data_IF_128979385182
#
_entry.id   IF_128979385182
#
_cell.length_a   1.000
_cell.length_b   1.000
_cell.length_c   1.000
_cell.angle_alpha   90.00
_cell.angle_beta   90.00
_cell.angle_gamma   90.00
#
_symmetry.space_group_name_H-M   'P 1'
#
loop_
_entity.id
_entity.type
_entity.pdbx_description
1 polymer ?
#
# COMPACT_ATOMS: atom_id res chain seq x y z
N UNK A 1 -23.03 -32.34 33.91
CA UNK A 1 -23.95 -32.71 33.98
C UNK A 1 -24.92 -31.36 34.30
N UNK A 2 -25.25 -30.46 33.22
CA UNK A 2 -26.58 -29.49 33.54
C UNK A 2 -27.34 -29.49 32.18
N UNK A 3 -28.38 -30.66 31.69
CA UNK A 3 -29.23 -30.76 31.13
C UNK A 3 -30.19 -29.55 31.02
N UNK A 4 -29.84 -28.12 30.85
CA UNK A 4 -30.61 -27.43 30.39
C UNK A 4 -31.52 -27.83 29.59
N UNK A 5 -32.97 -27.99 30.26
CA UNK A 5 -33.58 -28.12 29.30
C UNK A 5 -33.94 -27.11 28.26
N UNK A 6 -33.70 -27.69 26.84
CA UNK A 6 -34.07 -26.72 25.48
C UNK A 6 -35.56 -26.27 25.57
N UNK A 7 -36.57 -26.18 26.53
CA UNK A 7 -37.42 -25.63 26.77
C UNK A 7 -37.17 -24.10 26.98
N UNK A 8 -36.34 -23.86 28.11
CA UNK A 8 -36.53 -22.65 28.53
C UNK A 8 -34.57 -22.00 28.75
N UNK A 9 -33.91 -21.19 27.77
CA UNK A 9 -32.89 -20.65 27.35
C UNK A 9 -32.29 -19.06 27.18
N UNK A 10 -31.61 -19.22 28.87
CA UNK A 10 -31.02 -17.41 29.20
C UNK A 10 -30.06 -17.27 28.55
N UNK A 11 -31.09 -16.18 27.71
CA UNK A 11 -30.09 -15.19 26.57
C UNK A 11 -29.64 -13.76 27.56
N UNK A 12 -28.59 -14.32 27.92
CA UNK A 12 -27.49 -12.70 28.51
C UNK A 12 -27.49 -11.86 27.88
N UNK A 13 -26.81 -10.40 28.24
CA UNK A 13 -26.63 -8.95 27.83
C UNK A 13 -25.34 -9.56 27.02
N UNK A 14 -25.30 -9.09 25.61
CA UNK A 14 -24.42 -9.23 24.03
C UNK A 14 -24.46 -10.54 23.76
N UNK A 15 -25.30 -11.52 23.91
CA UNK A 15 -25.44 -12.62 23.52
C UNK A 15 -27.02 -12.83 22.33
N UNK A 16 -26.82 -14.28 21.79
CA UNK A 16 -27.53 -13.93 20.57
C UNK A 16 -28.05 -15.80 20.47
N UNK A 17 -29.29 -16.18 20.15
CA UNK A 17 -29.14 -17.48 19.31
C UNK A 17 -30.30 -17.07 18.50
N UNK A 18 -30.09 -18.15 17.41
CA UNK A 18 -31.43 -18.65 16.33
C UNK A 18 -32.37 -19.63 16.66
N UNK A 19 -33.84 -19.43 16.24
CA UNK A 19 -35.01 -20.34 16.26
C UNK A 19 -35.27 -20.28 15.39
N UNK A 20 -35.37 -21.50 14.39
CA UNK A 20 -36.43 -22.19 13.59
C UNK A 20 -37.74 -21.97 14.11
N UNK A 21 -38.39 -21.53 13.59
CA UNK A 21 -40.30 -21.83 13.73
C UNK A 21 -40.30 -22.98 12.64
N UNK A 22 -40.89 -24.25 12.54
CA UNK A 22 -41.59 -25.31 11.96
C UNK A 22 -42.55 -24.53 10.89
N UNK A 23 -43.46 -23.85 11.44
CA UNK A 23 -44.67 -23.60 10.68
C UNK A 23 -44.36 -22.80 9.36
N UNK A 24 -43.48 -21.78 9.82
CA UNK A 24 -42.98 -20.91 8.83
C UNK A 24 -41.62 -20.62 8.45
N UNK A 25 -41.05 -22.04 8.60
CA UNK A 25 -40.11 -22.96 8.43
C UNK A 25 -38.91 -21.38 7.76
N UNK A 26 -38.97 -20.17 8.98
CA UNK A 26 -38.23 -19.23 9.18
C UNK A 26 -37.54 -19.33 10.37
N UNK A 27 -35.87 -19.19 9.96
CA UNK A 27 -34.90 -18.79 11.25
C UNK A 27 -35.02 -17.66 11.69
N UNK A 28 -35.05 -17.06 13.00
CA UNK A 28 -35.02 -15.94 13.25
C UNK A 28 -33.91 -15.18 14.60
N UNK A 29 -32.98 -13.92 14.66
CA UNK A 29 -32.62 -13.99 15.60
C UNK A 29 -32.84 -13.49 17.04
N UNK A 30 -32.76 -13.83 17.82
CA UNK A 30 -33.26 -13.45 19.39
C UNK A 30 -31.91 -12.86 20.31
N UNK A 31 -32.06 -11.98 20.22
CA UNK A 31 -30.82 -10.94 21.29
C UNK A 31 -31.33 -10.99 22.48
N UNK A 32 -30.11 -11.15 23.30
CA UNK A 32 -30.70 -10.94 25.01
C UNK A 32 -30.56 -9.32 25.20
N UNK A 33 -30.76 -8.63 26.70
CA UNK A 33 -31.44 -9.69 27.66
C UNK A 33 -32.26 -10.07 28.18
N UNK A 34 -32.42 -11.55 27.48
CA UNK A 34 -33.91 -12.06 27.89
C UNK A 34 -33.89 -13.75 28.29
N UNK A 35 -34.91 -13.78 28.89
CA UNK A 35 -34.98 -15.14 28.68
C UNK A 35 -36.24 -16.06 27.26
N UNK A 36 -34.82 -16.61 26.62
CA UNK A 36 -36.28 -17.36 25.55
C UNK A 36 -36.83 -18.39 26.04
N UNK A 37 -38.20 -19.08 25.90
CA UNK A 37 -39.17 -19.64 26.17
C UNK A 37 -39.00 -20.10 25.15
N UNK A 38 -39.08 -21.53 24.29
CA UNK A 38 -39.52 -22.35 23.26
C UNK A 38 -40.64 -22.75 22.83
N UNK A 39 -41.30 -22.44 21.70
CA UNK A 39 -42.43 -23.07 21.75
C UNK A 39 -42.54 -24.46 21.29
N UNK A 40 -43.63 -25.18 20.90
CA UNK A 40 -43.75 -26.43 20.46
C UNK A 40 -43.20 -26.31 18.69
N UNK A 41 -44.12 -25.39 18.12
CA UNK A 41 -43.15 -25.93 16.73
C UNK A 41 -41.98 -24.99 16.59
N UNK A 42 -41.17 -24.33 17.47
CA UNK A 42 -39.80 -23.84 17.27
C UNK A 42 -38.81 -24.85 17.98
N UNK A 43 -37.87 -24.48 16.85
CA UNK A 43 -36.49 -24.96 17.53
C UNK A 43 -35.28 -23.95 17.17
N UNK A 44 -34.33 -24.76 18.69
CA UNK A 44 -33.21 -23.19 18.54
C UNK A 44 -31.76 -24.36 17.76
N UNK A 45 -31.70 -23.26 16.65
CA UNK A 45 -30.55 -23.53 16.09
C UNK A 45 -29.25 -23.69 15.91
N UNK A 46 -29.51 -22.67 17.09
CA UNK A 46 -27.95 -22.06 17.62
C UNK A 46 -28.19 -21.73 19.20
N UNK A 47 -27.37 -22.09 19.84
CA UNK A 47 -27.30 -22.06 21.34
C UNK A 47 -26.38 -20.54 21.44
N UNK A 48 -27.39 -19.88 22.69
CA UNK A 48 -26.77 -18.76 23.12
C UNK A 48 -24.92 -18.25 23.02
N UNK A 49 -24.81 -17.64 22.13
CA UNK A 49 -23.57 -17.01 21.82
C UNK A 49 -23.21 -15.93 21.82
N UNK A 50 -21.95 -15.23 22.15
CA UNK A 50 -21.77 -14.05 22.55
C UNK A 50 -21.42 -13.23 21.06
N UNK A 51 -22.03 -12.05 20.46
CA UNK A 51 -22.11 -11.06 20.07
C UNK A 51 -20.45 -10.85 19.48
N UNK A 52 -20.29 -10.50 18.80
CA UNK A 52 -18.93 -9.40 17.67
C UNK A 52 -18.61 -8.39 18.43
N UNK A 53 -17.48 -8.36 18.85
CA UNK A 53 -17.21 -6.91 19.39
C UNK A 53 -16.09 -6.86 18.73
N UNK A 54 -15.81 -5.76 17.94
CA UNK A 54 -15.09 -5.03 17.17
C UNK A 54 -14.01 -4.03 17.91
N UNK A 55 -13.21 -3.74 17.77
CA UNK A 55 -12.73 -2.73 18.55
C UNK A 55 -12.27 -1.54 17.84
N UNK A 56 -11.54 -0.23 18.15
CA UNK A 56 -11.46 1.07 17.54
C UNK A 56 -10.12 0.61 16.64
N UNK A 57 -9.53 -0.50 16.80
CA UNK A 57 -7.70 -0.61 16.18
C UNK A 57 -8.24 -2.15 15.31
N UNK A 58 -9.57 -2.82 15.56
CA UNK A 58 -9.33 -3.92 14.94
C UNK A 58 -10.79 -4.04 13.52
N UNK A 59 -10.83 -4.95 12.87
CA UNK A 59 -11.40 -5.17 11.69
C UNK A 59 -12.31 -6.66 12.02
N UNK A 60 -13.45 -7.11 11.03
CA UNK A 60 -13.60 -8.47 10.98
C UNK A 60 -14.03 -8.83 9.52
N UNK A 61 -14.09 -9.76 8.81
CA UNK A 61 -14.96 -9.94 7.30
C UNK A 61 -16.04 -10.79 7.85
N UNK A 62 -17.26 -10.42 7.64
CA UNK A 62 -18.24 -11.34 7.26
C UNK A 62 -18.77 -11.89 5.87
N UNK A 63 -19.00 -13.51 6.00
CA UNK A 63 -19.48 -13.61 4.77
C UNK A 63 -20.94 -13.89 4.59
N UNK A 64 -21.22 -13.97 2.86
CA UNK A 64 -23.08 -13.95 3.25
C UNK A 64 -23.77 -12.68 4.14
N UNK A 65 -23.47 -11.66 4.07
CA UNK A 65 -23.82 -10.50 4.99
C UNK A 65 -25.37 -10.17 4.42
N UNK A 66 -26.16 -10.01 5.88
CA UNK A 66 -27.55 -9.60 5.40
C UNK A 66 -27.67 -7.70 4.45
N UNK A 67 -28.45 -8.05 3.67
CA UNK A 67 -28.78 -6.97 2.75
C UNK A 67 -29.58 -5.61 3.69
N UNK A 68 -29.09 -4.48 3.45
CA UNK A 68 -29.76 -3.65 4.20
C UNK A 68 -30.20 -2.21 2.67
N UNK A 69 -31.26 -1.84 3.61
CA UNK A 69 -31.61 -0.50 3.05
C UNK A 69 -31.17 0.78 3.02
N UNK A 70 -31.55 1.33 2.40
CA UNK A 70 -30.76 2.96 2.20
C UNK A 70 -30.78 3.74 3.84
N UNK A 71 -31.72 3.20 4.17
CA UNK A 71 -31.36 3.57 6.40
C UNK A 71 -30.97 2.53 7.13
N UNK A 72 -29.69 1.90 6.37
CA UNK A 72 -29.44 0.69 7.15
C UNK A 72 -29.74 -0.24 7.58
N UNK A 73 -31.19 -0.60 7.31
CA UNK A 73 -32.17 -1.80 8.10
C UNK A 73 -32.06 -2.62 7.42
N UNK A 74 -31.92 -4.16 7.84
CA UNK A 74 -31.69 -4.98 7.57
C UNK A 74 -33.45 -5.51 6.94
N UNK A 75 -32.92 -5.81 5.21
CA UNK A 75 -34.32 -6.23 4.25
C UNK A 75 -34.84 -7.54 4.66
N UNK A 76 -35.83 -7.76 4.61
CA UNK A 76 -36.47 -9.08 5.04
C UNK A 76 -37.72 -9.43 4.14
N UNK A 77 -37.99 -10.52 3.84
CA UNK A 77 -38.49 -11.18 2.75
C UNK A 77 -39.26 -12.14 3.45
N UNK A 78 -40.96 -11.83 3.84
CA UNK A 78 -41.64 -13.03 4.26
C UNK A 78 -41.30 -13.04 5.94
N UNK A 79 -40.46 -12.27 6.16
CA UNK A 79 -40.35 -12.14 7.71
C UNK A 79 -38.97 -13.00 7.49
N UNK A 80 -37.95 -13.60 6.25
CA UNK A 80 -36.86 -14.48 6.35
C UNK A 80 -35.87 -13.09 6.76
N UNK A 81 -34.62 -12.78 7.00
CA UNK A 81 -33.50 -11.65 6.22
C UNK A 81 -32.96 -12.34 4.98
N UNK A 82 -32.92 -11.50 3.93
CA UNK A 82 -32.20 -11.72 3.20
C UNK A 82 -30.72 -11.52 2.93
N UNK A 83 -29.87 -12.39 2.87
CA UNK A 83 -28.59 -12.27 2.47
C UNK A 83 -27.82 -12.38 1.08
N UNK A 84 -26.55 -11.76 1.06
CA UNK A 84 -26.06 -11.21 -0.01
C UNK A 84 -24.90 -12.14 0.24
N UNK A 85 -25.51 -13.79 -0.77
CA UNK A 85 -24.96 -14.90 -0.88
C UNK A 85 -23.06 -14.79 -1.81
N UNK A 86 -22.50 -15.11 -0.87
CA UNK A 86 -21.05 -14.99 -2.22
C UNK A 86 -20.55 -13.78 -1.85
N UNK A 87 -20.74 -12.42 -0.92
CA UNK A 87 -20.49 -11.31 -1.06
C UNK A 87 -19.58 -11.56 0.66
N UNK A 88 -19.07 -10.39 0.76
CA UNK A 88 -18.11 -10.44 2.06
C UNK A 88 -18.24 -8.73 2.46
N UNK A 89 -18.86 -8.75 3.92
CA UNK A 89 -18.61 -7.33 4.32
C UNK A 89 -17.66 -6.77 5.25
N UNK A 90 -16.74 -5.93 5.28
CA UNK A 90 -16.10 -6.03 6.26
C UNK A 90 -16.23 -4.62 7.22
N UNK A 91 -16.55 -5.86 8.21
CA UNK A 91 -17.07 -4.60 9.84
C UNK A 91 -15.95 -3.89 10.42
N UNK A 92 -16.03 -2.62 11.24
CA UNK A 92 -15.59 -2.23 11.80
C UNK A 92 -15.83 -1.45 13.19
N UNK A 93 -15.09 -0.89 14.12
CA UNK A 93 -15.40 -0.29 15.13
C UNK A 93 -16.99 0.09 15.29
N UNK A 94 -17.63 -0.61 16.12
CA UNK A 94 -19.11 -0.65 16.11
C UNK A 94 -20.02 -0.90 17.60
N UNK A 95 -20.74 -1.02 18.03
CA UNK A 95 -21.58 -1.55 18.91
C UNK A 95 -21.76 -3.26 18.99
N UNK A 96 -21.45 -3.79 19.83
CA UNK A 96 -21.18 -5.80 19.61
C UNK A 96 -22.58 -5.95 18.53
N UNK A 97 -22.66 -6.74 17.74
CA UNK A 97 -23.35 -7.23 16.80
C UNK A 97 -23.86 -8.69 16.82
N UNK A 98 -24.79 -9.16 16.52
CA UNK A 98 -25.38 -10.89 16.64
C UNK A 98 -24.74 -10.81 15.12
N UNK A 99 -24.51 -12.13 14.82
CA UNK A 99 -24.81 -12.65 13.22
C UNK A 99 -26.06 -13.21 13.04
N UNK A 100 -26.64 -12.71 11.86
CA UNK A 100 -27.85 -12.88 11.32
C UNK A 100 -27.83 -14.54 10.83
N UNK A 101 -28.83 -15.50 10.59
CA UNK A 101 -28.94 -16.58 9.98
C UNK A 101 -28.27 -16.84 9.01
N UNK A 102 -27.03 -17.32 8.84
CA UNK A 102 -26.50 -17.61 7.17
C UNK A 102 -25.41 -16.94 7.27
N UNK A 103 -24.85 -15.73 8.49
CA UNK A 103 -24.00 -14.84 8.35
C UNK A 103 -22.89 -15.75 9.03
N UNK A 104 -21.63 -15.36 8.30
CA UNK A 104 -20.70 -16.21 9.01
C UNK A 104 -19.29 -14.94 8.95
N UNK A 105 -18.74 -15.39 10.74
CA UNK A 105 -17.36 -14.88 10.69
C UNK A 105 -16.70 -15.17 10.14
N UNK A 106 -15.70 -14.82 8.81
CA UNK A 106 -14.62 -15.03 8.01
C UNK A 106 -13.44 -15.40 9.23
N UNK A 107 -13.10 -16.12 9.81
CA UNK A 107 -11.74 -16.40 10.85
C UNK A 107 -12.24 -15.44 12.11
N UNK A 108 -11.37 -15.28 12.71
CA UNK A 108 -11.17 -13.71 13.89
C UNK A 108 -11.09 -12.19 13.36
N UNK A 109 -11.46 -11.42 14.63
CA UNK A 109 -11.78 -10.18 14.54
C UNK A 109 -10.09 -10.01 14.36
N UNK A 110 -9.71 -8.58 13.49
CA UNK A 110 -8.49 -9.28 13.08
C UNK A 110 -7.98 -7.34 13.52
N UNK A 111 -6.70 -7.43 13.90
CA UNK A 111 -6.40 -5.81 14.30
C UNK A 111 -5.69 -5.20 12.74
N UNK A 112 -6.18 -4.17 12.77
CA UNK A 112 -5.95 -2.97 11.71
C UNK A 112 -4.52 -2.86 11.34
N UNK A 113 -3.71 -2.80 10.07
CA UNK A 113 -2.52 -2.24 9.57
C UNK A 113 -2.22 -1.14 9.87
N UNK A 114 -1.24 -0.84 11.09
CA UNK A 114 -0.85 0.75 11.64
C UNK A 114 0.99 0.33 10.47
N UNK A 115 1.23 1.81 9.65
CA UNK A 115 1.81 1.67 9.33
C UNK A 115 2.80 3.00 9.57
N UNK A 116 4.04 3.27 9.78
CA UNK A 116 4.95 3.98 10.39
C UNK A 116 5.37 5.19 8.90
N UNK A 117 5.67 6.09 9.23
CA UNK A 117 6.23 6.96 8.36
C UNK A 117 7.08 6.72 6.94
N UNK A 118 7.75 5.77 7.27
CA UNK A 118 8.67 5.31 6.25
C UNK A 118 8.06 4.00 5.58
N UNK A 119 7.29 3.90 5.80
CA UNK A 119 6.64 2.30 5.39
C UNK A 119 5.33 2.83 4.84
N UNK A 120 4.85 1.45 3.10
CA UNK A 120 3.92 1.84 2.46
C UNK A 120 3.44 0.28 2.29
N UNK A 121 1.90 0.17 1.78
CA UNK A 121 1.37 -0.71 1.40
C UNK A 121 1.24 -0.52 -0.04
N UNK A 122 1.94 -1.79 -0.70
CA UNK A 122 1.28 -1.22 -2.30
C UNK A 122 -0.26 -2.13 -2.60
N UNK A 123 -0.82 -1.24 -2.94
CA UNK A 123 -2.41 -1.62 -3.26
C UNK A 123 -2.47 -2.26 -4.78
N UNK A 124 -3.66 -3.34 -4.63
CA UNK A 124 -4.38 -2.73 -6.63
C UNK A 124 -5.44 -3.26 -6.50
N UNK A 125 -6.49 -2.19 -7.27
CA UNK A 125 -7.74 -2.45 -7.12
C UNK A 125 -8.28 -3.37 -8.20
N UNK A 126 -9.52 -4.30 -7.33
CA UNK A 126 -9.63 -4.99 -8.10
C UNK A 126 -11.02 -5.55 -9.10
N UNK A 127 -11.89 -4.42 -8.64
CA UNK A 127 -13.14 -3.62 -9.53
C UNK A 127 -12.75 -2.10 -9.19
N UNK A 128 -13.48 -1.53 -10.24
CA UNK A 128 -13.64 -0.01 -10.26
C UNK A 128 -14.31 0.23 -8.95
N UNK A 129 -13.82 1.40 -8.44
CA UNK A 129 -14.55 2.01 -7.29
C UNK A 129 -13.83 3.01 -6.86
N UNK A 130 -14.56 3.99 -6.21
CA UNK A 130 -14.26 5.67 -5.51
C UNK A 130 -13.28 5.21 -3.96
N UNK A 131 -12.27 5.99 -4.13
CA UNK A 131 -11.48 5.75 -2.78
C UNK A 131 -12.17 6.79 -1.97
N UNK A 132 -11.76 7.06 -0.92
CA UNK A 132 -11.67 7.71 0.42
C UNK A 132 -11.73 9.08 0.03
N UNK A 133 -10.30 9.15 -1.02
CA UNK A 133 -10.46 10.58 -1.34
C UNK A 133 -11.19 11.23 -2.36
N UNK A 134 -11.67 10.76 -2.62
CA UNK A 134 -12.81 10.81 -4.15
C UNK A 134 -11.95 10.44 -5.29
N UNK A 135 -10.72 9.62 -5.02
CA UNK A 135 -10.03 9.19 -6.74
C UNK A 135 -10.96 7.70 -7.10
N UNK A 136 -11.74 7.78 -8.46
CA UNK A 136 -11.79 6.90 -9.04
C UNK A 136 -10.43 5.80 -9.35
N UNK A 137 -11.00 4.86 -8.95
CA UNK A 137 -9.91 3.90 -9.36
C UNK A 137 -10.19 2.57 -10.25
N UNK A 138 -9.70 2.23 -10.77
CA UNK A 138 -9.84 1.75 -12.42
C UNK A 138 -9.25 0.10 -11.78
N UNK A 139 -10.09 -0.97 -12.23
CA UNK A 139 -9.46 -2.72 -12.36
C UNK A 139 -7.93 -2.31 -12.96
N UNK A 140 -6.95 -3.18 -11.80
CA UNK A 140 -5.60 -3.64 -11.88
C UNK A 140 -4.61 -2.24 -11.64
N UNK A 141 -5.30 -0.68 -11.67
CA UNK A 141 -4.23 0.22 -11.03
C UNK A 141 -4.03 -0.05 -9.59
N UNK A 142 -2.55 0.16 -9.43
CA UNK A 142 -1.66 -0.11 -8.31
C UNK A 142 -1.23 1.62 -7.48
N UNK A 143 -1.70 1.59 -6.48
CA UNK A 143 -1.26 3.11 -5.95
C UNK A 143 -0.68 2.59 -4.60
N UNK A 144 -0.19 3.53 -3.66
CA UNK A 144 0.88 3.45 -2.43
C UNK A 144 0.04 3.61 -1.20
N UNK A 145 -0.86 3.15 -0.26
CA UNK A 145 -0.74 3.50 0.52
C UNK A 145 0.37 4.36 1.97
N UNK A 146 0.80 5.23 2.18
CA UNK A 146 1.77 5.44 2.53
C UNK A 146 1.34 6.05 4.02
N UNK A 147 2.03 5.49 4.97
CA UNK A 147 1.70 6.38 6.46
C UNK A 147 2.44 7.30 6.91
N UNK A 148 2.56 7.85 7.89
CA UNK A 148 1.82 7.48 9.08
C UNK A 148 0.16 7.23 8.87
N UNK A 149 0.08 6.51 9.08
CA UNK A 149 -1.47 5.99 8.70
C UNK A 149 -1.66 4.46 9.06
N UNK A 150 -3.34 4.23 9.40
CA UNK A 150 -4.03 3.17 9.60
C UNK A 150 -4.81 2.38 8.46
N UNK A 151 -4.38 1.62 7.69
CA UNK A 151 -4.92 0.93 6.78
C UNK A 151 -6.29 -0.03 7.12
N UNK A 152 -7.44 0.22 6.11
CA UNK A 152 -8.90 0.03 6.31
C UNK A 152 -8.74 -0.74 5.39
N UNK A 153 -8.86 -2.27 5.04
CA UNK A 153 -9.24 -3.41 4.32
C UNK A 153 -10.18 -2.79 3.58
N UNK A 154 -10.45 -3.22 2.06
CA UNK A 154 -11.59 -3.39 1.25
C UNK A 154 -12.18 -4.28 0.45
N UNK A 155 -13.08 -4.89 0.27
CA UNK A 155 -13.39 -5.89 -0.75
C UNK A 155 -12.69 -5.87 -2.01
N UNK A 156 -12.63 -4.39 -2.69
CA UNK A 156 -12.45 -4.11 -3.96
C UNK A 156 -10.83 -3.85 -3.91
N UNK A 157 -10.34 -4.20 -3.13
CA UNK A 157 -8.52 -4.14 -2.78
C UNK A 157 -8.02 -4.89 -2.53
N UNK A 158 -7.08 -5.31 -2.95
CA UNK A 158 -5.94 -6.04 -2.63
C UNK A 158 -4.48 -5.82 -2.34
N UNK A 159 -4.03 -5.72 -0.95
CA UNK A 159 -2.52 -5.87 -0.73
C UNK A 159 -1.22 -6.60 -1.35
N UNK A 160 -0.78 -5.96 -1.78
CA UNK A 160 0.40 -7.02 -3.14
C UNK A 160 1.86 -6.86 -2.36
N UNK A 161 2.26 -6.18 -1.72
CA UNK A 161 3.47 -6.01 -0.79
C UNK A 161 3.42 -5.08 -0.12
N UNK A 162 4.40 -4.81 1.12
CA UNK A 162 4.81 -4.09 1.74
C UNK A 162 6.24 -3.74 1.37
N UNK A 163 6.17 -1.89 1.18
CA UNK A 163 7.20 -1.73 0.67
C UNK A 163 8.14 -0.51 2.27
N UNK A 164 9.07 -0.33 2.20
CA UNK A 164 10.14 0.15 3.38
C UNK A 164 10.49 1.43 2.26
N UNK A 165 10.67 2.96 2.57
CA UNK A 165 11.69 3.98 1.99
C UNK A 165 12.61 3.56 2.02
N UNK A 166 13.66 3.66 1.01
CA UNK A 166 15.02 3.75 0.48
C UNK A 166 15.77 5.07 1.44
N UNK A 167 16.75 4.33 1.89
CA UNK A 167 17.47 5.92 2.67
C UNK A 167 18.74 6.13 1.63
N UNK A 168 18.13 7.89 1.20
CA UNK A 168 19.51 8.56 0.24
C UNK A 168 20.60 8.86 1.73
N UNK A 169 21.82 8.70 1.55
CA UNK A 169 22.63 8.79 1.67
C UNK A 169 23.40 10.63 1.52
N UNK A 170 23.81 11.27 1.93
CA UNK A 170 24.50 12.39 1.32
C UNK A 170 25.41 11.32 0.18
N UNK A 171 25.91 12.84 -0.49
CA UNK A 171 26.72 12.17 -1.58
C UNK A 171 26.19 10.67 -2.53
N UNK A 172 24.62 10.56 -2.64
CA UNK A 172 24.37 9.13 -2.80
C UNK A 172 23.52 9.55 -4.14
N UNK A 173 22.89 8.97 -4.18
CA UNK A 173 21.65 8.75 -5.38
C UNK A 173 20.84 7.14 -5.73
N UNK A 174 19.53 7.20 -5.59
CA UNK A 174 18.94 6.17 -6.43
C UNK A 174 18.93 6.45 -7.92
N UNK A 175 19.03 5.39 -8.25
CA UNK A 175 18.69 4.90 -9.64
C UNK A 175 17.39 4.60 -9.88
N UNK A 176 16.31 5.30 -10.48
CA UNK A 176 15.21 4.76 -10.68
C UNK A 176 14.47 4.64 -12.48
N UNK A 177 13.64 3.53 -12.29
CA UNK A 177 12.85 3.22 -13.53
C UNK A 177 11.77 3.31 -13.51
N UNK A 178 11.09 3.48 -14.75
CA UNK A 178 9.58 3.39 -14.92
C UNK A 178 9.15 2.06 -15.44
N UNK A 179 8.36 1.26 -14.45
CA UNK A 179 8.07 -0.11 -15.16
C UNK A 179 6.91 -0.10 -15.84
N UNK A 180 6.32 1.09 -16.09
CA UNK A 180 5.29 1.59 -17.01
C UNK A 180 5.17 3.29 -17.50
N UNK A 181 4.36 3.31 -18.53
CA UNK A 181 3.92 5.01 -18.89
C UNK A 181 2.69 5.78 -17.37
N UNK A 182 3.70 6.78 -16.64
CA UNK A 182 2.50 7.08 -15.47
C UNK A 182 3.18 8.47 -15.65
N UNK A 183 2.44 9.46 -13.86
CA UNK A 183 2.89 10.69 -14.17
C UNK A 183 3.91 10.70 -12.54
N UNK A 184 4.59 10.57 -12.47
CA UNK A 184 5.79 10.71 -11.33
C UNK A 184 4.96 12.18 -10.43
N UNK A 185 5.29 12.13 -9.04
CA UNK A 185 5.20 13.25 -7.97
C UNK A 185 5.22 14.20 -8.52
N UNK A 186 6.15 14.24 -9.57
CA UNK A 186 6.77 15.56 -9.96
C UNK A 186 5.33 16.88 -10.56
N UNK A 187 4.45 15.78 -11.09
CA UNK A 187 4.01 16.10 -11.80
C UNK A 187 4.36 15.75 -13.37
N UNK A 188 5.62 15.23 -13.66
CA UNK A 188 6.05 14.89 -14.91
C UNK A 188 5.77 13.27 -15.64
N UNK A 189 5.17 13.21 -16.93
CA UNK A 189 5.06 12.25 -17.30
C UNK A 189 6.53 11.46 -17.46
N UNK A 190 6.47 10.04 -17.56
CA UNK A 190 7.69 9.26 -17.23
C UNK A 190 6.72 8.03 -18.22
N UNK A 191 7.84 7.56 -19.09
CA UNK A 191 7.32 6.54 -20.04
C UNK A 191 8.32 5.62 -19.51
N UNK A 192 7.95 4.11 -19.87
CA UNK A 192 8.67 2.90 -20.00
C UNK A 192 9.91 2.59 -20.01
N UNK A 193 10.73 2.60 -18.86
CA UNK A 193 12.04 2.13 -19.23
C UNK A 193 12.78 3.54 -18.98
N UNK A 194 12.06 4.74 -18.92
CA UNK A 194 12.81 6.03 -18.55
C UNK A 194 13.19 5.49 -17.16
N UNK A 195 14.59 5.90 -17.04
CA UNK A 195 15.72 6.13 -15.81
C UNK A 195 15.93 7.39 -15.33
N UNK A 196 16.02 7.71 -14.35
CA UNK A 196 16.48 9.08 -13.78
C UNK A 196 17.11 8.74 -12.37
N UNK A 197 17.93 9.72 -11.88
CA UNK A 197 18.49 10.11 -10.33
C UNK A 197 17.45 10.77 -9.50
N UNK A 198 17.53 10.46 -8.23
CA UNK A 198 16.62 10.82 -7.23
C UNK A 198 17.94 10.86 -5.86
N UNK A 199 18.52 12.65 -6.21
CA UNK A 199 19.45 12.57 -5.00
C UNK A 199 19.30 13.45 -4.15
N UNK A 200 18.09 13.89 -3.57
CA UNK A 200 17.43 14.14 -2.43
C UNK A 200 18.23 13.73 -1.17
N UNK A 201 18.70 13.85 -0.47
CA UNK A 201 19.02 13.45 0.26
C UNK A 201 18.09 13.33 1.46
N UNK A 202 17.62 11.83 2.09
CA UNK A 202 16.92 11.89 3.00
C UNK A 202 15.70 10.37 2.46
N UNK A 203 14.56 10.40 2.94
CA UNK A 203 14.16 8.86 3.00
C UNK A 203 12.97 9.02 1.22
N UNK A 204 13.44 8.31 0.85
CA UNK A 204 12.76 7.53 -0.81
C UNK A 204 11.50 6.54 -0.84
N UNK A 205 10.41 6.65 -0.79
CA UNK A 205 9.28 6.02 -1.00
C UNK A 205 9.27 5.58 -2.50
N UNK A 206 9.66 4.66 -2.75
CA UNK A 206 9.62 4.60 -4.16
C UNK A 206 8.11 3.98 -4.74
N UNK A 207 7.69 4.61 -5.54
CA UNK A 207 6.44 5.11 -6.13
C UNK A 207 5.65 3.20 -6.63
N UNK A 208 4.69 2.91 -7.26
CA UNK A 208 3.95 2.04 -7.16
C UNK A 208 4.67 1.44 -8.63
N UNK A 209 4.69 2.39 -9.59
CA UNK A 209 4.98 2.14 -11.27
C UNK A 209 6.51 2.62 -10.88
N UNK A 210 7.60 2.56 -10.17
CA UNK A 210 8.74 3.07 -10.05
C UNK A 210 9.88 1.36 -9.53
N UNK A 211 10.90 1.26 -9.82
CA UNK A 211 11.34 -0.11 -9.27
C UNK A 211 13.19 1.21 -9.70
N UNK A 212 13.82 0.84 -8.35
CA UNK A 212 15.23 0.96 -7.94
C UNK A 212 15.74 -0.30 -8.41
N UNK A 213 16.85 0.74 -9.23
CA UNK A 213 17.94 -0.32 -9.77
C UNK A 213 19.07 -0.24 -9.21
N UNK A 214 19.80 0.73 -9.07
CA UNK A 214 20.81 0.51 -8.19
C UNK A 214 20.95 2.33 -7.44
N UNK A 215 21.77 2.14 -6.41
CA UNK A 215 22.09 2.78 -5.38
C UNK A 215 23.83 3.72 -5.95
N UNK A 216 23.47 4.85 -6.61
CA UNK A 216 25.22 5.34 -7.22
C UNK A 216 25.62 6.29 -6.08
N UNK A 217 27.18 6.66 -6.24
CA UNK A 217 27.62 7.41 -4.96
C UNK A 217 28.46 8.17 -5.47
N UNK A 218 28.29 9.25 -5.19
CA UNK A 218 29.66 10.47 -5.74
C UNK A 218 30.82 10.25 -5.48
N UNK A 219 31.47 10.37 -7.07
CA UNK A 219 33.04 10.41 -7.06
C UNK A 219 33.37 11.56 -6.16
N UNK A 220 34.62 11.11 -5.31
CA UNK A 220 35.00 12.71 -4.78
C UNK A 220 36.39 12.92 -6.01
N UNK A 221 36.18 14.57 -5.85
CA UNK A 221 37.13 15.20 -6.65
C UNK A 221 37.88 15.99 -5.64
N UNK A 222 39.67 15.81 -5.93
CA UNK A 222 40.53 16.67 -5.42
C UNK A 222 41.21 17.23 -6.27
N UNK A 223 42.47 17.69 -5.68
CA UNK A 223 43.28 18.00 -6.51
C UNK A 223 44.38 17.19 -7.49
N UNK A 224 44.27 16.00 -6.92
CA UNK A 224 44.71 14.67 -7.74
C UNK A 224 43.43 14.07 -8.51
N UNK A 225 42.44 14.10 -8.53
CA UNK A 225 41.35 13.04 -9.17
C UNK A 225 40.45 14.10 -9.72
N UNK A 226 40.44 14.16 -11.20
CA UNK A 226 39.66 14.69 -11.91
C UNK A 226 38.20 13.41 -12.71
N UNK A 227 37.42 13.65 -13.36
CA UNK A 227 36.23 13.18 -14.01
C UNK A 227 36.24 13.31 -14.90
N UNK A 228 36.27 12.32 -15.88
CA UNK A 228 36.67 12.16 -17.43
C UNK A 228 35.46 11.58 -17.77
N UNK A 229 34.03 12.65 -18.41
CA UNK A 229 33.04 12.15 -18.78
C UNK A 229 32.44 12.13 -19.75
N UNK A 230 31.73 11.39 -20.34
CA UNK A 230 31.32 11.33 -22.16
C UNK A 230 29.64 11.68 -22.08
N UNK A 231 29.05 12.75 -22.38
CA UNK A 231 27.56 12.34 -22.72
C UNK A 231 27.00 11.58 -23.82
N UNK A 232 26.19 10.72 -23.26
CA UNK A 232 25.46 9.52 -23.69
C UNK A 232 24.05 9.92 -24.95
N UNK A 233 23.70 10.87 -24.42
CA UNK A 233 22.93 11.85 -25.18
C UNK A 233 23.04 13.62 -25.20
N UNK A 234 22.65 14.09 -25.85
CA UNK A 234 22.37 16.01 -25.86
C UNK A 234 21.49 16.13 -24.58
N UNK A 235 22.12 17.15 -23.37
CA UNK A 235 21.38 17.14 -22.35
C UNK A 235 21.97 18.41 -21.80
N UNK A 236 21.63 19.27 -21.08
CA UNK A 236 21.95 20.18 -19.46
C UNK A 236 22.43 19.48 -18.93
N UNK A 237 23.57 19.70 -18.61
CA UNK A 237 24.37 19.14 -17.21
C UNK A 237 23.95 19.87 -15.64
N UNK A 238 24.41 19.11 -14.88
CA UNK A 238 24.06 19.67 -13.20
C UNK A 238 24.44 21.15 -13.30
N UNK A 239 25.80 22.03 -14.09
CA UNK A 239 26.51 22.57 -14.05
C UNK A 239 25.24 24.24 -14.77
N UNK A 240 24.50 23.48 -15.73
CA UNK A 240 23.87 24.46 -16.31
C UNK A 240 24.26 24.63 -17.57
N UNK A 241 25.37 23.47 -18.37
CA UNK A 241 26.06 24.02 -19.83
C UNK A 241 25.58 22.76 -20.72
N UNK A 242 25.32 22.86 -21.72
CA UNK A 242 24.80 22.34 -22.83
C UNK A 242 26.20 21.64 -23.18
N UNK A 243 25.66 19.73 -23.37
CA UNK A 243 26.34 19.24 -23.97
C UNK A 243 25.88 18.44 -24.94
N UNK A 244 26.52 17.94 -26.02
CA UNK A 244 25.84 17.41 -27.33
C UNK A 244 26.60 15.62 -27.06
N UNK A 245 25.81 14.68 -27.74
CA UNK A 245 26.21 13.66 -27.68
C UNK A 245 27.30 13.25 -28.33
N UNK A 246 28.18 12.25 -27.48
CA UNK A 246 29.34 12.17 -27.44
C UNK A 246 30.57 13.51 -27.00
N UNK A 247 30.23 14.16 -26.57
CA UNK A 247 31.01 15.12 -25.86
C UNK A 247 32.02 14.72 -25.09
N UNK A 248 33.07 15.00 -24.74
CA UNK A 248 33.99 14.47 -24.02
C UNK A 248 34.15 16.07 -22.90
N UNK A 249 34.10 15.86 -21.31
CA UNK A 249 34.94 16.82 -21.28
C UNK A 249 35.16 16.64 -19.30
N UNK A 250 36.12 17.37 -18.90
CA UNK A 250 36.64 16.88 -17.39
C UNK A 250 35.65 17.83 -16.48
N UNK A 251 35.24 16.80 -15.41
CA UNK A 251 34.81 17.66 -14.16
C UNK A 251 35.79 17.79 -13.36
N UNK A 252 36.02 18.84 -12.63
CA UNK A 252 37.29 19.11 -11.55
C UNK A 252 36.44 19.66 -9.92
N UNK A 253 37.82 19.42 -9.12
CA UNK A 253 37.77 19.85 -7.95
C UNK A 253 37.39 21.04 -7.53
N UNK A 254 37.08 21.39 -9.16
CA UNK A 254 36.95 23.53 -8.68
C UNK A 254 35.63 23.81 -9.39
N UNK A 255 35.10 22.70 -10.25
CA UNK A 255 33.34 22.60 -10.32
C UNK A 255 32.33 22.30 -9.07
N UNK A 256 32.86 21.22 -8.98
CA UNK A 256 32.22 20.71 -6.96
C UNK A 256 33.46 19.73 -6.60
N UNK A 257 33.47 19.13 -5.52
CA UNK A 257 33.91 18.58 -4.30
C UNK A 257 33.44 16.67 -4.80
N UNK A 258 32.32 16.91 -5.27
CA UNK A 258 32.30 15.60 -5.15
C UNK A 258 31.01 15.81 -6.63
N UNK A 259 30.97 14.68 -7.63
CA UNK A 259 29.88 14.50 -8.18
C UNK A 259 29.22 12.86 -8.95
N UNK A 260 28.24 13.12 -8.59
CA UNK A 260 27.27 11.91 -9.14
C UNK A 260 26.89 11.63 -10.59
N UNK A 261 27.52 11.43 -11.90
CA UNK A 261 27.07 11.25 -13.27
C UNK A 261 25.82 11.27 -13.10
N UNK A 262 24.98 11.83 -14.54
CA UNK A 262 23.91 11.36 -14.22
C UNK A 262 23.32 10.54 -15.23
N UNK A 263 21.96 10.28 -15.23
CA UNK A 263 21.36 9.24 -16.46
C UNK A 263 22.12 9.35 -18.20
N UNK A 264 23.09 10.75 -18.22
CA UNK A 264 22.84 10.57 -19.42
C UNK A 264 25.00 11.08 -19.86
N UNK A 265 25.42 11.08 -18.47
CA UNK A 265 26.78 10.71 -18.56
C UNK A 265 27.25 9.54 -18.45
N UNK A 266 28.29 9.01 -18.98
CA UNK A 266 29.04 7.68 -18.73
C UNK A 266 30.64 8.43 -18.40
N UNK A 267 31.10 7.82 -17.09
CA UNK A 267 32.34 8.10 -16.23
C UNK A 267 33.02 7.05 -17.53
N UNK A 268 34.04 7.75 -18.32
CA UNK A 268 35.26 7.18 -19.40
C UNK A 268 36.39 6.80 -18.72
N UNK A 269 36.80 7.68 -17.44
CA UNK A 269 37.55 7.15 -16.38
C UNK A 269 37.65 8.12 -15.44
N UNK A 270 39.00 8.04 -14.06
CA UNK A 270 39.16 9.07 -13.03
C UNK A 270 40.12 9.39 -13.57
N UNK A 271 40.64 10.65 -13.77
CA UNK A 271 42.00 11.14 -14.86
C UNK A 271 42.97 12.39 -13.56
N UNK A 272 44.24 11.74 -13.50
CA UNK A 272 44.80 12.36 -12.94
C UNK A 272 45.74 13.39 -13.54
N UNK A 273 46.18 14.72 -12.75
CA UNK A 273 46.74 15.55 -13.28
C UNK A 273 47.75 15.05 -13.77
N UNK A 274 48.69 15.86 -14.45
CA UNK A 274 50.10 15.96 -15.49
C UNK A 274 50.84 16.38 -14.31
N UNK A 275 51.83 16.72 -13.50
CA UNK A 275 52.77 17.10 -12.86
C UNK A 275 53.69 17.12 -13.39
N UNK A 276 54.15 18.36 -13.72
CA UNK A 276 55.45 18.46 -14.44
C UNK A 276 56.48 19.33 -13.11
N UNK A 277 57.85 18.78 -12.96
CA UNK A 277 58.85 19.28 -11.93
C UNK A 277 59.76 20.33 -13.14
N UNK A 278 60.40 21.16 -12.60
CA UNK A 278 61.24 21.92 -13.06
C UNK A 278 62.22 21.43 -14.04
N UNK A 279 62.06 20.13 -14.52
CA UNK A 279 63.42 19.70 -15.43
C UNK A 279 62.10 18.81 -16.16
N UNK A 280 61.13 19.13 -16.47
CA UNK A 280 60.72 18.38 -17.31
C UNK A 280 58.93 18.83 -17.95
N UNK A 281 59.23 18.81 -19.34
CA UNK A 281 58.23 19.04 -20.09
C UNK A 281 57.25 18.10 -20.95
N UNK A 282 56.17 18.63 -21.22
CA UNK A 282 55.25 17.99 -22.41
C UNK A 282 54.66 18.49 -23.58
N UNK A 283 54.39 17.30 -24.12
CA UNK A 283 53.74 18.33 -25.56
C UNK A 283 52.50 17.55 -25.91
N UNK A 284 51.57 18.48 -25.75
CA UNK A 284 50.17 18.17 -26.21
C UNK A 284 49.90 18.09 -27.94
N UNK A 285 49.44 16.59 -27.93
CA UNK A 285 49.20 16.59 -29.51
C UNK A 285 47.90 16.53 -29.46
N UNK A 286 46.77 17.38 -30.35
CA UNK A 286 45.58 17.69 -31.21
C UNK A 286 45.24 16.47 -32.25
N UNK A 287 44.23 15.77 -31.70
CA UNK A 287 44.13 14.49 -32.65
C UNK A 287 42.35 15.33 -33.38
#
# INVERSE_FOLDING_TARGET
>A
SSAVSDVVVPVPPFQYLHVLDRNTNITRLVTGPLTFIRKDHESIVQMPAKMVTVTAKEYCIILNPVKRDGEGKVITESGQVVLDYGEEEYRFAQPPFPLYPGEQLQGEVTPLKILPPNEALLLRAIVAFTDDNGNERIPGEQWLFEGPGVYKPRKEVTVLSQRSAEMILPNSALLIEALMNFTDRSGRKRVCGERWLVKEAGSYMVGAYEKCVETYHAYNLDEKHALHVRALKSHIDDFGRKRRHGEEWLITYLDTESHIPSVNEEVVCVAEPIILTSQNYCVFVIL
#
